data_IF_795563710970
#
_entry.id   IF_795563710970
#
_cell.length_a   1.000
_cell.length_b   1.000
_cell.length_c   1.000
_cell.angle_alpha   90.00
_cell.angle_beta   90.00
_cell.angle_gamma   90.00
#
_symmetry.space_group_name_H-M   'P 1'
#
loop_
_entity.id
_entity.type
_entity.pdbx_description
1 polymer ?
#
# COMPACT_ATOMS: atom_id res chain seq x y z
N UNK A 1 16.83 -24.94 -27.80
CA UNK A 1 16.02 -25.34 -27.39
C UNK A 1 14.65 -25.51 -26.74
N UNK A 2 14.13 -24.35 -26.67
CA UNK A 2 13.12 -24.14 -25.79
C UNK A 2 11.70 -23.32 -26.35
N UNK A 3 11.67 -23.55 -27.61
CA UNK A 3 10.52 -22.67 -28.19
C UNK A 3 9.48 -24.77 -28.67
N UNK A 4 9.16 -24.95 -27.24
CA UNK A 4 7.45 -25.41 -27.24
C UNK A 4 6.50 -25.57 -26.10
N UNK A 5 7.29 -25.02 -24.61
CA UNK A 5 6.17 -24.90 -23.86
C UNK A 5 4.56 -24.80 -24.28
N UNK A 6 3.79 -25.51 -24.82
CA UNK A 6 2.02 -25.27 -25.33
C UNK A 6 1.87 -24.74 -24.16
N UNK A 7 1.05 -23.33 -24.39
CA UNK A 7 0.06 -22.13 -23.64
C UNK A 7 -0.59 -23.36 -22.41
N UNK A 8 -0.89 -24.31 -23.01
CA UNK A 8 -1.83 -25.39 -22.46
C UNK A 8 -0.83 -25.82 -20.98
N UNK A 9 0.47 -26.09 -21.18
CA UNK A 9 0.72 -26.89 -20.03
C UNK A 9 0.79 -25.32 -19.06
N UNK A 10 1.34 -24.13 -19.16
CA UNK A 10 1.80 -23.09 -18.39
C UNK A 10 -0.10 -22.86 -17.91
N UNK A 11 -0.83 -23.46 -18.84
CA UNK A 11 -2.44 -22.97 -17.71
C UNK A 11 -2.53 -23.94 -16.89
N UNK A 12 -2.52 -25.18 -17.08
CA UNK A 12 -2.88 -26.41 -16.57
C UNK A 12 -1.76 -25.97 -15.01
N UNK A 13 -0.68 -25.37 -14.89
CA UNK A 13 0.04 -25.46 -13.75
C UNK A 13 -0.52 -24.22 -13.04
N UNK A 14 -1.02 -23.29 -13.81
CA UNK A 14 -1.55 -22.19 -12.98
C UNK A 14 -2.69 -22.36 -12.61
N UNK A 15 -3.55 -23.45 -12.63
CA UNK A 15 -5.27 -23.70 -12.55
C UNK A 15 -4.33 -24.64 -11.35
N UNK A 16 -3.65 -25.18 -11.33
CA UNK A 16 -3.17 -26.20 -10.43
C UNK A 16 -3.07 -25.31 -9.05
N UNK A 17 -1.73 -24.44 -9.38
CA UNK A 17 -1.82 -23.34 -8.45
C UNK A 17 -2.78 -22.54 -7.83
N UNK A 18 -4.14 -22.18 -8.56
CA UNK A 18 -5.12 -21.62 -8.06
C UNK A 18 -5.78 -22.30 -7.38
N UNK A 19 -6.00 -23.54 -7.46
CA UNK A 19 -6.83 -24.64 -6.76
C UNK A 19 -5.95 -24.98 -5.35
N UNK A 20 -4.22 -25.02 -5.29
CA UNK A 20 -3.63 -25.08 -4.09
C UNK A 20 -3.97 -23.82 -3.06
N UNK A 21 -3.62 -22.65 -3.80
CA UNK A 21 -3.48 -21.18 -3.55
C UNK A 21 -4.55 -20.43 -3.13
N UNK A 22 -5.61 -20.63 -4.04
CA UNK A 22 -6.78 -20.05 -4.30
C UNK A 22 -6.67 -18.89 -4.85
N UNK A 23 -8.01 -18.12 -6.05
CA UNK A 23 -7.92 -17.28 -6.81
C UNK A 23 -7.35 -15.81 -5.92
N UNK A 24 -7.96 -15.65 -4.93
CA UNK A 24 -7.56 -14.55 -4.07
C UNK A 24 -6.54 -14.49 -3.45
N UNK A 25 -4.96 -15.70 -3.37
CA UNK A 25 -4.30 -15.12 -2.66
C UNK A 25 -2.76 -15.38 -4.07
N UNK A 26 -2.93 -15.68 -5.01
CA UNK A 26 -1.49 -15.60 -5.79
C UNK A 26 -1.91 -14.35 -6.19
N UNK A 27 -2.86 -12.88 -6.31
CA UNK A 27 -2.98 -11.61 -6.70
C UNK A 27 -2.36 -11.01 -5.41
N UNK A 28 -2.36 -11.35 -4.72
CA UNK A 28 -2.42 -10.88 -2.86
C UNK A 28 -0.94 -10.78 -2.65
N UNK A 29 -0.19 -12.15 -2.95
CA UNK A 29 1.14 -12.95 -3.21
C UNK A 29 1.98 -12.01 -4.04
N UNK A 30 1.36 -11.65 -5.40
CA UNK A 30 2.24 -10.77 -6.24
C UNK A 30 2.32 -9.28 -6.24
N UNK A 31 1.07 -9.26 -5.21
CA UNK A 31 0.95 -7.60 -5.01
C UNK A 31 1.73 -7.18 -3.73
N UNK A 32 1.65 -8.22 -2.54
CA UNK A 32 3.07 -8.04 -1.87
C UNK A 32 4.08 -8.20 -1.99
N UNK A 33 4.64 -9.23 -2.80
CA UNK A 33 6.10 -9.59 -3.37
C UNK A 33 6.59 -8.06 -4.26
N UNK A 34 5.64 -7.74 -5.23
CA UNK A 34 5.90 -6.83 -6.23
C UNK A 34 6.03 -5.31 -5.28
N UNK A 35 5.41 -5.00 -4.16
CA UNK A 35 5.75 -3.71 -3.43
C UNK A 35 7.55 -3.95 -2.97
N UNK A 36 7.39 -4.75 -2.40
CA UNK A 36 8.96 -5.65 -1.56
C UNK A 36 10.26 -4.75 -3.27
N UNK A 37 9.44 -5.80 -4.18
CA UNK A 37 10.38 -5.89 -5.58
C UNK A 37 10.60 -4.72 -5.96
N UNK A 38 9.99 -3.91 -6.04
CA UNK A 38 9.82 -2.51 -6.19
C UNK A 38 11.37 -1.68 -5.84
N UNK A 39 10.98 -2.00 -4.01
CA UNK A 39 11.46 -0.88 -3.64
C UNK A 39 13.23 -1.38 -3.39
N UNK A 40 13.23 -2.54 -3.36
CA UNK A 40 14.86 -3.49 -3.61
C UNK A 40 15.13 -3.00 -4.70
N UNK A 41 14.35 -2.89 -6.30
CA UNK A 41 14.34 -2.70 -7.51
C UNK A 41 14.81 -1.09 -7.43
N UNK A 42 14.36 -0.22 -6.98
CA UNK A 42 14.24 1.12 -6.80
C UNK A 42 16.51 1.17 -6.22
N UNK A 43 16.01 0.62 -5.08
CA UNK A 43 17.53 0.80 -4.16
C UNK A 43 18.53 0.09 -4.71
N UNK A 44 18.27 -1.29 -5.50
CA UNK A 44 19.42 -1.42 -6.40
C UNK A 44 19.91 -0.63 -7.66
N UNK A 45 18.96 -0.15 -8.26
CA UNK A 45 18.88 0.52 -8.87
C UNK A 45 19.92 2.17 -8.76
N UNK A 46 19.44 2.75 -7.70
CA UNK A 46 20.44 3.89 -6.99
C UNK A 46 21.85 3.46 -6.96
N UNK A 47 21.84 2.15 -6.37
CA UNK A 47 23.15 1.65 -6.10
C UNK A 47 24.33 1.72 -7.61
N UNK A 48 23.54 1.13 -8.60
CA UNK A 48 23.25 0.76 -10.24
C UNK A 48 23.92 2.30 -10.56
N UNK A 49 23.76 3.19 -10.69
CA UNK A 49 23.05 4.75 -11.16
C UNK A 49 24.85 5.51 -10.24
N UNK A 50 25.05 5.42 -9.18
CA UNK A 50 25.86 6.24 -8.74
C UNK A 50 27.39 5.40 -8.89
N UNK A 51 27.49 4.31 -9.52
CA UNK A 51 28.72 3.90 -10.52
C UNK A 51 28.74 3.95 -11.93
N UNK A 52 27.42 4.22 -12.32
CA UNK A 52 28.06 5.34 -14.20
C UNK A 52 26.81 6.42 -14.19
N UNK A 53 26.82 7.51 -14.87
CA UNK A 53 26.34 8.40 -14.32
C UNK A 53 25.42 8.74 -15.90
N UNK A 54 23.99 9.31 -15.38
CA UNK A 54 23.32 9.43 -16.92
C UNK A 54 22.22 8.29 -17.51
N UNK A 55 21.00 9.23 -17.39
CA UNK A 55 20.24 8.68 -18.40
C UNK A 55 18.72 8.14 -17.48
N UNK A 56 17.86 9.12 -18.45
CA UNK A 56 16.03 8.61 -17.69
C UNK A 56 15.38 8.35 -16.78
N UNK A 57 14.89 10.20 -16.63
CA UNK A 57 13.80 10.62 -16.06
C UNK A 57 12.52 9.47 -16.73
N UNK A 58 11.53 9.29 -15.98
CA UNK A 58 10.41 9.39 -16.50
C UNK A 58 9.72 7.80 -17.15
N UNK A 59 9.07 6.92 -16.51
CA UNK A 59 7.92 6.16 -16.80
C UNK A 59 7.50 5.70 -15.64
N UNK A 60 5.50 5.90 -15.53
CA UNK A 60 4.72 5.38 -15.22
C UNK A 60 4.57 4.60 -13.83
N UNK A 61 4.07 5.89 -12.72
CA UNK A 61 2.12 5.50 -12.28
C UNK A 61 1.75 4.24 -12.77
N UNK A 62 1.04 3.55 -12.36
CA UNK A 62 -0.26 3.39 -12.48
C UNK A 62 -0.79 3.77 -11.09
N UNK A 63 -1.53 4.64 -11.18
CA UNK A 63 -2.90 5.05 -10.49
C UNK A 63 -3.49 3.31 -10.20
N UNK A 64 -3.30 2.15 -9.56
CA UNK A 64 -4.17 1.48 -9.10
C UNK A 64 -5.09 1.84 -8.27
N UNK A 65 -6.35 2.44 -7.81
CA UNK A 65 -6.86 3.04 -6.80
C UNK A 65 -7.28 1.79 -6.00
N UNK A 66 -7.24 2.04 -5.03
CA UNK A 66 -7.67 1.23 -3.77
C UNK A 66 -8.40 0.44 -4.08
N UNK A 67 -9.21 -0.78 -3.18
CA UNK A 67 -10.36 -0.84 -2.03
C UNK A 67 -10.18 -0.61 -1.12
N UNK A 68 -10.73 0.40 -0.81
CA UNK A 68 -10.91 1.22 0.76
C UNK A 68 -11.37 -0.02 1.44
N UNK A 69 -10.47 -0.01 2.27
CA UNK A 69 -10.58 -1.29 3.56
C UNK A 69 -10.88 -0.31 4.31
N UNK A 70 -12.13 0.60 4.66
CA UNK A 70 -12.78 1.47 5.23
C UNK A 70 -13.84 0.62 5.75
N UNK A 71 -13.38 -0.12 6.93
CA UNK A 71 -14.28 -1.19 7.62
C UNK A 71 -13.76 -0.36 9.16
N UNK A 72 -13.63 0.69 9.43
CA UNK A 72 -13.73 1.86 10.15
C UNK A 72 -15.07 1.83 10.33
N UNK A 73 -15.99 1.08 11.26
CA UNK A 73 -17.74 1.23 11.16
C UNK A 73 -17.77 0.54 12.73
N UNK A 74 -16.81 1.74 13.11
CA UNK A 74 -17.39 2.32 14.89
C UNK A 74 -16.95 3.01 15.07
N UNK A 75 -17.40 4.45 16.09
CA UNK A 75 -18.77 4.53 15.74
C UNK A 75 -19.08 5.72 15.65
N UNK A 76 -19.98 6.07 15.04
CA UNK A 76 -20.74 7.00 15.03
C UNK A 76 -21.44 7.76 16.46
N UNK A 77 -20.58 8.90 16.92
CA UNK A 77 -21.00 9.75 17.86
C UNK A 77 -21.93 10.96 17.39
N UNK A 78 -23.33 11.21 17.78
CA UNK A 78 -23.95 12.01 16.87
C UNK A 78 -23.32 13.50 16.96
N UNK A 79 -23.71 14.18 16.03
CA UNK A 79 -23.23 15.86 16.26
C UNK A 79 -25.09 16.49 16.59
N UNK A 80 -24.25 16.82 18.25
CA UNK A 80 -25.16 17.80 18.65
C UNK A 80 -25.49 17.58 20.61
N UNK A 81 -24.92 17.59 20.92
CA UNK A 81 -24.74 18.01 22.56
C UNK A 81 -23.85 18.59 23.17
N UNK A 82 -23.21 19.67 23.23
CA UNK A 82 -22.58 20.27 24.41
C UNK A 82 -23.10 22.28 23.88
N UNK A 83 -23.84 22.25 23.55
CA UNK A 83 -24.12 23.94 24.34
C UNK A 83 -24.56 23.99 25.48
N UNK A 84 -23.46 23.79 26.50
CA UNK A 84 -23.78 24.09 27.79
C UNK A 84 -22.13 24.00 29.09
N UNK A 85 -21.09 24.79 28.77
CA UNK A 85 -20.13 24.85 29.21
C UNK A 85 -19.63 26.21 29.22
N UNK A 86 -20.35 27.39 29.52
CA UNK A 86 -19.29 28.79 29.77
C UNK A 86 -18.08 28.81 29.85
N UNK A 87 -17.52 29.61 29.73
CA UNK A 87 -16.32 29.92 30.05
C UNK A 87 -16.25 30.05 31.43
N UNK A 88 -15.46 29.40 31.83
CA UNK A 88 -15.75 29.85 33.45
C UNK A 88 -14.10 30.23 33.60
N UNK A 89 -13.61 31.74 33.43
CA UNK A 89 -12.91 32.11 34.75
C UNK A 89 -11.30 31.84 34.62
N UNK A 90 -10.75 32.99 34.20
CA UNK A 90 -9.65 33.80 34.73
C UNK A 90 -9.30 33.83 35.99
N UNK A 91 -9.28 32.88 36.86
CA UNK A 91 -8.65 33.04 38.24
C UNK A 91 -7.57 32.16 38.21
N UNK A 92 -6.42 32.88 37.83
CA UNK A 92 -5.22 32.90 38.55
C UNK A 92 -4.37 34.27 38.13
N UNK A 93 -4.45 35.46 38.75
CA UNK A 93 -3.02 36.33 38.88
C UNK A 93 -2.14 36.05 39.90
N UNK A 94 -0.94 35.32 39.90
CA UNK A 94 0.12 35.99 40.65
C UNK A 94 0.04 35.67 42.26
N UNK A 95 1.53 35.67 42.80
CA UNK A 95 2.83 35.91 42.33
C UNK A 95 3.73 34.70 42.55
N UNK A 96 5.08 34.46 41.81
CA UNK A 96 5.99 34.13 42.77
C UNK A 96 7.45 35.02 42.31
N UNK A 97 7.87 35.50 43.14
CA UNK A 97 9.28 36.45 43.37
C UNK A 97 8.98 37.80 43.85
#
# INVERSE_FOLDING_TARGET
MIGNLKPLEILLIVVVILLLFGAKKLPDMARSLGKSARILKSEAKAMKKDGSQEGQAEAAAPDAQTPQSTTARTIQAAPGDVSSSRPVNEQNRTPQS
#
